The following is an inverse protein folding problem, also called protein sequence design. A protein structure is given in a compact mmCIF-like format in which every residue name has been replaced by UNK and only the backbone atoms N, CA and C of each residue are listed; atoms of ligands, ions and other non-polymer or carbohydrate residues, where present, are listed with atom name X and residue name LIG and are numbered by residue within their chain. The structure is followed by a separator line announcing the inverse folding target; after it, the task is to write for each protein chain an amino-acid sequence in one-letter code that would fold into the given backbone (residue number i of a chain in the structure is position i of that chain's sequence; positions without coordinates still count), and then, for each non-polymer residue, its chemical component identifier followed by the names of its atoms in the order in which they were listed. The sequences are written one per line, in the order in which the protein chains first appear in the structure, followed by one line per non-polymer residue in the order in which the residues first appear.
data_IF_022893969115
#
_entry.id   IF_022893969115
#
_cell.length_a   1.000
_cell.length_b   1.000
_cell.length_c   1.000
_cell.angle_alpha   90.00
_cell.angle_beta   90.00
_cell.angle_gamma   90.00
#
_symmetry.space_group_name_H-M   'P 1'
#
loop_
_entity.id
_entity.type
_entity.pdbx_description
1 polymer ?
#
# COMPACT_ATOMS: atom_id res chain seq x y z
N UNK A 1 44.66 42.30 -2.05
CA UNK A 1 43.69 42.88 -0.71
C UNK A 1 42.31 42.76 -1.00
N UNK A 2 41.68 42.18 -0.13
CA UNK A 2 40.06 42.31 -0.62
C UNK A 2 39.98 40.07 -0.38
N UNK A 3 40.06 40.00 0.74
CA UNK A 3 38.86 38.84 0.90
C UNK A 3 37.44 39.57 1.33
N UNK A 4 36.81 38.88 0.42
CA UNK A 4 35.20 38.92 0.26
C UNK A 4 34.65 37.70 0.58
N UNK A 5 34.00 37.17 1.71
CA UNK A 5 33.12 36.51 2.74
C UNK A 5 32.20 35.73 2.09
N UNK A 6 32.64 34.77 1.58
CA UNK A 6 31.03 33.79 1.67
C UNK A 6 30.74 33.55 3.23
N UNK A 7 29.73 34.28 3.40
CA UNK A 7 28.50 33.69 4.68
C UNK A 7 27.12 34.08 4.46
N UNK A 8 26.71 33.98 3.33
CA UNK A 8 25.07 33.95 3.09
C UNK A 8 24.65 32.68 2.73
N UNK A 9 25.10 31.52 2.87
CA UNK A 9 24.45 30.30 2.21
C UNK A 9 23.79 29.31 3.59
N UNK A 10 24.41 29.59 4.59
CA UNK A 10 23.87 28.45 5.98
C UNK A 10 22.66 29.26 6.18
N UNK A 11 22.40 31.26 6.08
CA UNK A 11 20.91 31.25 7.10
C UNK A 11 19.81 30.93 6.29
N UNK A 12 19.96 31.19 4.96
CA UNK A 12 18.70 30.84 4.20
C UNK A 12 17.97 29.28 4.10
N UNK A 13 19.14 28.35 4.30
CA UNK A 13 18.83 27.28 4.52
C UNK A 13 18.21 26.28 5.92
N UNK A 14 18.15 27.07 6.92
CA UNK A 14 18.28 26.90 7.95
C UNK A 14 16.43 27.51 8.36
N UNK A 15 16.02 28.70 7.69
CA UNK A 15 14.85 29.21 7.38
C UNK A 15 14.17 28.31 6.85
N UNK A 16 14.36 27.83 5.53
CA UNK A 16 13.37 26.96 4.77
C UNK A 16 13.31 25.79 5.47
N UNK A 17 14.27 25.23 6.11
CA UNK A 17 14.06 23.30 6.72
C UNK A 17 13.07 23.54 7.67
N UNK A 18 13.02 24.90 8.32
CA UNK A 18 12.07 25.30 9.43
C UNK A 18 10.45 25.72 9.23
N UNK A 19 10.60 26.77 8.04
CA UNK A 19 9.00 26.79 7.37
C UNK A 19 8.65 25.35 6.95
N UNK A 20 9.26 24.14 6.14
CA UNK A 20 8.86 23.31 5.82
C UNK A 20 8.38 22.67 6.66
N UNK A 21 8.62 22.55 8.65
CA UNK A 21 8.52 21.65 9.43
C UNK A 21 7.01 22.39 9.67
N UNK A 22 7.04 23.70 9.61
CA UNK A 22 6.00 24.06 10.14
C UNK A 22 5.05 23.57 9.54
N UNK A 23 4.84 23.69 8.19
CA UNK A 23 4.03 23.38 7.12
C UNK A 23 3.82 21.72 6.82
N UNK A 24 4.84 21.13 7.56
CA UNK A 24 4.00 19.25 7.68
C UNK A 24 3.20 19.81 9.17
N UNK A 25 3.68 20.37 10.12
CA UNK A 25 2.90 20.17 11.30
C UNK A 25 1.94 20.72 10.90
N UNK A 26 1.49 21.65 10.34
CA UNK A 26 -0.35 22.02 10.07
C UNK A 26 -0.43 21.06 9.66
N UNK A 27 -0.09 20.44 8.05
CA UNK A 27 -0.92 19.50 7.26
C UNK A 27 -1.01 18.36 8.27
N UNK A 28 -0.36 18.01 9.61
CA UNK A 28 -0.73 16.92 10.36
C UNK A 28 -2.42 17.13 11.16
N UNK A 29 -1.99 18.55 11.67
CA UNK A 29 -2.74 19.25 12.15
C UNK A 29 -4.36 19.44 12.12
N UNK A 30 -4.24 20.14 11.03
CA UNK A 30 -4.97 20.64 10.27
C UNK A 30 -5.96 19.90 9.41
N UNK A 31 -5.31 19.12 8.42
CA UNK A 31 -5.44 17.98 7.29
C UNK A 31 -5.37 16.59 7.91
N UNK A 32 -4.88 16.61 8.95
CA UNK A 32 -5.45 15.39 9.39
C UNK A 32 -4.40 13.79 8.73
N UNK A 33 -3.00 14.57 8.07
CA UNK A 33 -2.48 13.39 7.54
C UNK A 33 -1.08 13.21 8.43
N UNK A 34 -0.84 12.13 8.65
CA UNK A 34 0.55 11.60 9.50
C UNK A 34 1.77 12.10 8.64
N UNK A 35 2.18 13.05 8.64
CA UNK A 35 3.31 13.52 7.81
C UNK A 35 4.37 13.17 8.53
N UNK A 36 4.72 12.98 10.13
CA UNK A 36 5.44 11.87 10.86
C UNK A 36 5.76 10.78 10.50
N UNK A 37 4.78 10.05 9.78
CA UNK A 37 4.80 8.85 9.42
C UNK A 37 5.93 8.40 7.82
N UNK A 38 5.70 9.61 7.35
CA UNK A 38 6.63 9.59 5.94
C UNK A 38 7.57 9.89 5.58
N UNK A 39 8.55 9.60 4.81
CA UNK A 39 9.78 10.18 4.22
C UNK A 39 10.07 11.22 4.42
N UNK A 40 11.00 12.11 5.39
CA UNK A 40 10.66 13.52 4.67
C UNK A 40 11.28 14.20 3.06
N UNK A 41 12.10 13.61 2.88
CA UNK A 41 12.25 13.78 0.87
C UNK A 41 11.32 13.52 0.16
N UNK A 42 10.54 12.60 0.55
CA UNK A 42 8.99 12.29 -0.23
C UNK A 42 8.08 13.40 -0.34
N UNK A 43 8.09 13.58 1.17
CA UNK A 43 7.16 14.49 1.27
C UNK A 43 7.21 16.26 0.45
N UNK A 44 8.85 16.43 0.49
CA UNK A 44 9.17 17.54 -0.15
C UNK A 44 9.45 17.80 -1.31
N UNK A 45 9.15 16.53 -1.85
CA UNK A 45 8.92 16.25 -3.92
C UNK A 45 7.92 16.59 -3.72
N UNK A 46 6.56 15.84 -3.23
CA UNK A 46 5.48 16.05 -3.52
C UNK A 46 4.32 17.36 -2.96
N UNK A 47 5.27 17.96 -2.07
CA UNK A 47 4.75 19.13 -1.80
C UNK A 47 5.31 20.25 -2.84
N UNK A 48 6.86 20.62 -3.17
CA UNK A 48 7.04 21.26 -4.25
C UNK A 48 6.41 21.37 -5.88
N UNK A 49 6.39 19.85 -6.22
CA UNK A 49 5.65 19.26 -7.03
C UNK A 49 3.58 20.25 -7.06
N UNK A 50 3.43 20.32 -6.15
CA UNK A 50 2.31 21.42 -5.20
C UNK A 50 2.36 22.84 -5.63
N UNK A 51 3.36 23.00 -5.26
CA UNK A 51 4.00 24.86 -4.92
C UNK A 51 3.89 25.01 -6.38
N UNK A 52 4.89 24.26 -7.29
CA UNK A 52 5.14 24.39 -8.52
C UNK A 52 3.75 25.21 -9.74
N UNK A 53 2.50 23.60 -9.14
CA UNK A 53 1.40 23.89 -10.00
C UNK A 53 0.72 25.26 -9.62
N UNK A 54 0.51 25.64 -8.44
CA UNK A 54 0.35 26.53 -7.65
C UNK A 54 1.01 27.99 -8.11
N UNK A 55 2.26 27.98 -8.62
CA UNK A 55 2.99 29.10 -8.46
C UNK A 55 3.30 30.15 -7.45
N UNK A 56 3.90 28.96 -6.73
CA UNK A 56 4.10 29.69 -5.15
C UNK A 56 5.54 28.74 -4.95
N UNK A 57 6.50 29.62 -4.48
CA UNK A 57 7.95 29.44 -4.16
C UNK A 57 8.45 29.21 -2.71
N UNK A 58 7.22 29.70 -1.99
CA UNK A 58 8.06 29.57 -0.07
C UNK A 58 6.83 28.72 0.18
N UNK A 59 6.93 28.08 1.68
CA UNK A 59 6.64 27.01 1.81
C UNK A 59 5.37 27.64 3.09
N UNK A 60 5.72 29.05 3.37
CA UNK A 60 4.67 29.73 4.09
C UNK A 60 3.51 30.34 3.88
N UNK A 61 3.98 31.10 2.29
CA UNK A 61 3.14 31.50 1.46
C UNK A 61 1.91 30.23 1.01
N UNK A 62 2.61 29.11 0.80
CA UNK A 62 2.13 27.58 0.06
C UNK A 62 1.17 27.58 1.85
N UNK A 63 1.42 27.24 2.89
CA UNK A 63 0.65 26.85 4.09
C UNK A 63 -0.86 28.18 3.64
N UNK A 64 -0.28 29.45 3.88
CA UNK A 64 -1.36 30.31 3.68
C UNK A 64 -2.26 30.02 2.79
N UNK A 65 -2.16 29.79 1.60
CA UNK A 65 -2.56 29.13 0.28
C UNK A 65 -3.51 28.24 0.77
N UNK A 66 -3.09 26.96 1.68
CA UNK A 66 -3.69 25.86 1.86
C UNK A 66 -4.91 26.32 3.43
N UNK A 67 -4.35 27.22 4.00
CA UNK A 67 -5.77 27.55 4.66
C UNK A 67 -6.82 28.60 4.22
N UNK A 68 -7.12 28.36 3.02
CA UNK A 68 -7.83 29.31 2.64
C UNK A 68 -8.42 28.62 1.15
N UNK A 69 -8.10 27.78 0.79
CA UNK A 69 -8.05 27.02 -0.45
C UNK A 69 -8.66 25.23 -0.06
N UNK A 70 -9.83 25.35 0.40
CA UNK A 70 -9.89 23.23 0.09
C UNK A 70 -9.73 22.86 -1.25
N UNK A 71 -9.84 23.02 -2.03
CA UNK A 71 -9.43 22.51 -3.28
C UNK A 71 -8.19 22.05 -3.43
N UNK A 72 -6.82 22.76 -3.35
CA UNK A 72 -6.21 22.66 -3.52
C UNK A 72 -5.53 22.02 -1.70
N UNK A 73 -6.04 21.92 -0.45
CA UNK A 73 -5.94 20.61 0.86
C UNK A 73 -6.01 19.58 -0.20
N UNK A 74 -7.74 19.07 -0.49
CA UNK A 74 -7.88 17.83 -1.40
C UNK A 74 -6.71 17.35 -2.21
N UNK A 75 -6.32 18.36 -3.09
CA UNK A 75 -5.37 18.16 -4.23
C UNK A 75 -3.88 17.56 -3.43
N UNK A 76 -3.37 18.19 -2.22
CA UNK A 76 -1.98 18.06 -1.54
C UNK A 76 -2.54 16.85 -1.17
N UNK A 77 -3.38 16.54 -0.11
CA UNK A 77 -3.94 15.40 0.50
C UNK A 77 -3.58 14.01 -0.54
N UNK A 78 -4.50 14.37 -2.32
CA UNK A 78 -4.08 13.29 -2.94
C UNK A 78 -2.70 13.30 -3.67
N UNK A 79 -2.17 14.10 -3.45
CA UNK A 79 -0.70 14.38 -3.87
C UNK A 79 0.40 13.43 -3.17
N UNK A 80 -0.23 13.80 -1.79
CA UNK A 80 0.97 13.25 -0.92
C UNK A 80 0.82 11.15 -0.72
N UNK A 81 -0.62 11.11 -1.05
CA UNK A 81 -0.97 9.52 -0.86
C UNK A 81 -0.79 9.13 -2.08
N UNK A 82 0.23 7.65 -1.86
CA UNK A 82 -0.09 7.46 -3.52
C UNK A 82 -0.99 6.31 -3.59
N UNK A 83 -1.92 6.73 -4.43
CA UNK A 83 -2.74 5.29 -5.11
C UNK A 83 -2.12 4.94 -6.13
N UNK A 84 -0.70 4.65 -6.62
CA UNK A 84 -0.47 4.11 -7.46
C UNK A 84 -0.78 2.43 -7.58
N UNK A 85 -1.88 1.66 -8.13
CA UNK A 85 -1.70 0.38 -7.89
C UNK A 85 -2.38 0.25 -9.17
N UNK A 86 -2.34 -1.43 -9.65
CA UNK A 86 -2.36 -1.81 -10.79
C UNK A 86 -3.09 -3.63 -10.22
N UNK A 87 -4.05 -4.09 -11.02
CA UNK A 87 -4.68 -5.37 -11.42
C UNK A 87 -2.97 -5.87 -11.59
N UNK A 88 -2.33 -7.29 -10.39
CA UNK A 88 -1.22 -8.13 -11.28
C UNK A 88 -0.19 -7.45 -11.43
N UNK A 89 0.13 -6.22 -10.53
CA UNK A 89 1.07 -4.88 -10.22
C UNK A 89 2.55 -6.78 -10.34
N UNK A 90 3.19 -5.90 -11.15
CA UNK A 90 4.55 -7.04 -11.18
C UNK A 90 4.25 -8.67 -11.68
N UNK A 91 3.77 -8.88 -12.40
CA UNK A 91 2.97 -10.48 -13.01
C UNK A 91 3.56 -11.51 -12.49
N UNK A 92 5.02 -11.12 -12.70
CA UNK A 92 6.25 -12.61 -11.85
C UNK A 92 5.66 -12.92 -10.55
N UNK A 93 5.11 -11.70 -9.73
CA UNK A 93 5.28 -11.77 -8.30
C UNK A 93 3.42 -12.65 -7.98
N UNK A 94 2.60 -12.76 -9.14
CA UNK A 94 1.83 -13.74 -8.91
C UNK A 94 1.67 -14.67 -9.41
N UNK A 95 2.49 -15.08 -10.00
CA UNK A 95 3.15 -16.52 -10.40
C UNK A 95 3.23 -17.01 -9.07
N UNK A 96 4.41 -16.56 -8.25
CA UNK A 96 4.42 -17.48 -7.01
C UNK A 96 3.05 -17.07 -5.97
N UNK A 97 2.76 -16.31 -5.83
CA UNK A 97 1.49 -16.51 -5.21
C UNK A 97 0.58 -17.08 -5.35
N UNK A 98 0.28 -17.46 -6.73
CA UNK A 98 -0.76 -18.82 -7.13
C UNK A 98 0.00 -20.21 -6.83
N UNK A 99 1.26 -20.16 -6.75
CA UNK A 99 1.75 -21.42 -5.91
C UNK A 99 1.52 -21.26 -4.02
N UNK A 100 1.78 -20.07 -3.71
CA UNK A 100 1.53 -20.11 -2.18
C UNK A 100 -0.25 -20.20 -1.94
N UNK A 101 -1.56 -19.67 -3.02
CA UNK A 101 -2.45 -20.27 -2.71
C UNK A 101 -3.04 -21.71 -2.89
N UNK A 102 -2.08 -22.17 -4.01
CA UNK A 102 -2.22 -24.00 -4.03
C UNK A 102 -1.88 -24.63 -3.16
N UNK A 103 -0.60 -24.50 -2.37
CA UNK A 103 0.34 -24.84 -1.17
C UNK A 103 -1.10 -24.48 0.15
N UNK A 104 -2.03 -23.70 0.12
CA UNK A 104 -2.67 -22.79 1.18
C UNK A 104 -4.25 -24.19 1.25
N UNK A 105 -4.11 -24.77 -0.31
CA UNK A 105 -5.62 -25.38 -0.77
C UNK A 105 -6.35 -26.24 0.07
N UNK A 106 -5.34 -27.01 0.45
CA UNK A 106 -5.99 -28.08 1.67
C UNK A 106 -6.50 -27.71 2.96
N UNK A 107 -5.93 -26.65 3.17
CA UNK A 107 -6.87 -25.79 4.38
C UNK A 107 -8.68 -25.75 4.68
N UNK A 108 -9.20 -25.62 5.18
CA UNK A 108 -10.50 -25.95 5.39
C UNK A 108 -11.19 -24.57 5.04
N UNK A 109 -10.15 -23.21 5.38
CA UNK A 109 -10.62 -21.80 5.18
C UNK A 109 -9.35 -21.24 5.08
N UNK A 110 -9.06 -20.50 3.47
CA UNK A 110 -7.96 -19.74 3.54
C UNK A 110 -7.89 -18.31 3.93
N UNK A 111 -7.53 -17.35 4.61
CA UNK A 111 -8.17 -16.17 5.21
C UNK A 111 -6.08 -15.14 4.09
N UNK A 112 -7.05 -14.54 3.44
CA UNK A 112 -5.75 -13.63 2.93
C UNK A 112 -5.83 -11.87 3.52
N UNK A 113 -4.82 -11.16 3.58
CA UNK A 113 -5.28 -9.88 4.07
C UNK A 113 -4.37 -8.92 2.86
N UNK A 114 -4.68 -8.38 2.63
CA UNK A 114 -3.59 -7.14 1.51
C UNK A 114 -4.34 -6.22 2.75
N UNK A 115 -3.10 -5.67 3.10
CA UNK A 115 -2.88 -4.54 4.14
C UNK A 115 -2.20 -3.35 2.50
N UNK A 116 -2.18 -1.48 3.47
CA UNK A 116 -2.62 -1.04 2.37
C UNK A 116 -2.99 -0.98 1.39
N UNK A 117 -4.80 -1.50 1.23
CA UNK A 117 -4.74 -2.34 -0.30
C UNK A 117 -5.20 -1.15 -1.67
N UNK A 118 -4.94 -0.03 -1.27
CA UNK A 118 -5.48 1.58 -2.03
C UNK A 118 -6.93 0.94 -2.77
N UNK A 119 -7.04 1.01 -4.09
CA UNK A 119 -8.36 1.02 -4.68
C UNK A 119 -8.94 -0.47 -4.73
N UNK A 120 -8.02 -1.24 -4.58
CA UNK A 120 -8.59 -2.67 -3.99
C UNK A 120 -8.04 -3.52 -5.36
N UNK A 121 -7.77 -3.17 -6.22
CA UNK A 121 -6.71 -4.05 -7.58
C UNK A 121 -6.34 -4.68 -7.46
N UNK A 122 -5.24 -5.04 -5.67
CA UNK A 122 -4.24 -5.79 -5.54
C UNK A 122 -5.31 -7.23 -4.49
N UNK A 123 -6.40 -6.62 -3.76
CA UNK A 123 -7.42 -7.54 -2.87
C UNK A 123 -8.18 -8.76 -4.38
N UNK A 124 -8.53 -7.99 -5.17
CA UNK A 124 -9.22 -8.22 -6.65
C UNK A 124 -8.41 -9.30 -6.94
N UNK A 125 -7.09 -9.44 -7.57
CA UNK A 125 -6.23 -9.73 -8.33
C UNK A 125 -6.08 -11.17 -7.13
N UNK A 126 -5.96 -11.29 -6.20
CA UNK A 126 -6.02 -12.25 -5.01
C UNK A 126 -7.28 -12.86 -5.41
N UNK A 127 -8.48 -12.42 -5.63
CA UNK A 127 -9.52 -13.23 -5.72
C UNK A 127 -9.90 -13.99 -7.09
N UNK A 128 -9.53 -12.94 -8.04
CA UNK A 128 -9.76 -13.39 -9.38
C UNK A 128 -8.61 -14.31 -9.16
N UNK A 129 -7.72 -14.84 -8.86
CA UNK A 129 -6.33 -15.69 -9.17
C UNK A 129 -6.82 -16.92 -8.77
N UNK A 130 -7.54 -17.08 -7.37
CA UNK A 130 -8.01 -17.90 -6.51
C UNK A 130 -8.99 -19.07 -7.42
N UNK A 131 -9.67 -17.89 -8.33
CA UNK A 131 -11.44 -18.59 -9.52
C UNK A 131 -10.34 -19.20 -10.24
N UNK A 132 -8.98 -18.53 -10.86
CA UNK A 132 -8.61 -19.09 -12.24
C UNK A 132 -7.61 -20.05 -11.94
N UNK A 133 -7.64 -20.89 -10.61
CA UNK A 133 -6.77 -21.78 -10.23
C UNK A 133 -7.34 -22.75 -9.84
N UNK A 134 -7.63 -23.94 -10.85
CA UNK A 134 -8.35 -25.13 -10.47
C UNK A 134 -8.00 -26.24 -9.19
N UNK A 135 -6.93 -25.66 -8.70
CA UNK A 135 -6.20 -26.45 -7.65
C UNK A 135 -6.50 -25.93 -6.11
N UNK A 136 -7.13 -24.40 -6.17
CA UNK A 136 -7.89 -23.78 -5.34
C UNK A 136 -9.34 -23.64 -5.40
N UNK A 137 -9.97 -24.12 -4.12
CA UNK A 137 -11.42 -24.17 -3.71
C UNK A 137 -11.68 -22.38 -3.09
N UNK A 138 -12.13 -21.44 -4.51
CA UNK A 138 -12.33 -19.96 -4.29
C UNK A 138 -13.77 -20.09 -3.00
N UNK A 139 -14.57 -20.51 -2.94
CA UNK A 139 -15.04 -20.59 -1.71
C UNK A 139 -14.99 -20.96 -0.46
N UNK A 140 -13.35 -21.32 -0.01
CA UNK A 140 -12.70 -21.10 0.71
C UNK A 140 -11.81 -20.03 1.28
N UNK A 141 -11.77 -19.31 0.31
CA UNK A 141 -10.73 -17.88 0.44
C UNK A 141 -11.56 -16.69 0.64
N UNK A 142 -11.45 -16.66 1.77
CA UNK A 142 -11.70 -15.20 2.16
C UNK A 142 -10.51 -14.00 1.68
N UNK A 143 -10.64 -12.85 1.62
CA UNK A 143 -10.31 -11.52 1.35
C UNK A 143 -10.09 -10.86 2.36
N UNK A 144 -9.58 -9.81 2.86
CA UNK A 144 -9.53 -8.53 3.89
C UNK A 144 -8.09 -7.93 3.37
N UNK A 145 -9.18 -7.02 2.99
CA UNK A 145 -8.53 -5.54 2.00
C UNK A 145 -8.72 -4.16 2.90
N UNK A 146 -7.28 -3.57 3.58
CA UNK A 146 -7.66 -2.77 3.99
C UNK A 146 -6.40 -1.25 4.07
N UNK A 147 -7.17 -0.34 3.91
CA UNK A 147 -6.46 0.73 3.90
C UNK A 147 -6.94 2.16 5.29
N UNK A 148 -5.83 2.79 4.90
CA UNK A 148 -6.16 4.09 6.52
C UNK A 148 -7.05 5.37 5.36
N UNK A 149 -7.63 4.89 4.49
CA UNK A 149 -7.88 5.79 3.47
C UNK A 149 -9.57 5.38 3.47
N UNK A 150 -10.79 6.08 3.92
CA UNK A 150 -11.93 5.86 3.74
C UNK A 150 -12.74 5.49 2.52
N UNK A 151 -12.24 7.21 1.84
CA UNK A 151 -12.25 7.44 0.32
C UNK A 151 -11.63 6.22 -0.83
N UNK A 152 -10.48 6.14 -0.96
CA UNK A 152 -10.25 5.20 -1.13
C UNK A 152 -10.99 3.47 -1.56
N UNK A 153 -11.18 3.12 -0.23
CA UNK A 153 -11.90 2.21 0.75
C UNK A 153 -13.26 2.32 -0.63
N UNK A 154 -13.94 3.54 -0.47
CA UNK A 154 -14.96 3.66 -1.40
C UNK A 154 -14.99 3.00 -2.67
N UNK A 155 -14.15 3.19 -3.47
CA UNK A 155 -13.88 3.61 -4.64
C UNK A 155 -13.16 1.60 -5.04
N UNK A 156 -12.47 1.22 -3.43
CA UNK A 156 -12.56 -0.36 -3.80
C UNK A 156 -13.67 -1.20 -4.17
N UNK A 157 -14.58 -0.72 -2.97
CA UNK A 157 -15.70 -1.59 -2.60
C UNK A 157 -17.06 -1.34 -4.29
N UNK A 158 -16.76 -0.19 -4.94
CA UNK A 158 -17.27 -0.21 -5.85
C UNK A 158 -17.21 -1.29 -7.07
N UNK A 159 -16.06 -1.33 -7.04
CA UNK A 159 -15.01 -2.67 -8.03
C UNK A 159 -15.24 -2.17 -9.44
N UNK A 160 -15.19 -0.75 -9.62
CA UNK A 160 -15.11 0.06 -11.13
C UNK A 160 -14.13 1.00 -11.26
N UNK A 161 -13.55 0.31 -12.28
CA UNK A 161 -12.04 1.20 -12.57
C UNK A 161 -12.20 1.23 -14.02
N UNK A 162 -11.37 2.44 -14.47
CA UNK A 162 -12.02 3.28 -15.65
C UNK A 162 -9.60 2.82 -16.68
N UNK A 163 -10.13 2.56 -17.84
CA UNK A 163 -9.20 2.64 -18.53
C UNK A 163 -8.94 4.09 -19.14
N UNK A 164 -7.52 4.43 -19.23
CA UNK A 164 -7.11 5.74 -20.24
C UNK A 164 -5.77 5.05 -20.67
N UNK A 165 -5.16 5.92 -21.42
CA UNK A 165 -4.14 5.83 -22.07
C UNK A 165 -3.10 5.58 -21.48
N UNK A 166 -2.99 5.83 -20.09
CA UNK A 166 -2.13 5.91 -19.52
C UNK A 166 -2.05 4.68 -18.08
N UNK A 167 -2.93 3.93 -18.43
CA UNK A 167 -4.10 2.71 -17.27
C UNK A 167 -4.52 1.93 -18.19
N UNK A 168 -3.61 0.64 -19.22
CA UNK A 168 -4.16 -0.25 -19.74
C UNK A 168 -4.76 -1.36 -19.32
N UNK A 169 -5.98 -1.37 -18.67
CA UNK A 169 -6.67 -2.21 -17.85
C UNK A 169 -6.28 -3.93 -18.26
N UNK A 170 -6.93 -3.72 -19.79
CA UNK A 170 -6.28 -4.83 -20.49
C UNK A 170 -5.21 -5.91 -20.29
N UNK A 171 -4.03 -5.26 -20.51
CA UNK A 171 -3.08 -5.31 -20.05
C UNK A 171 -2.85 -5.64 -18.78
N UNK A 172 -3.07 -5.18 -17.86
CA UNK A 172 -2.94 -5.75 -16.57
C UNK A 172 -4.15 -6.86 -16.49
N UNK A 173 -4.76 -7.25 -16.92
CA UNK A 173 -5.46 -8.50 -16.48
C UNK A 173 -5.10 -9.93 -17.55
N UNK A 174 -3.90 -9.87 -18.17
CA UNK A 174 -3.47 -10.82 -19.06
C UNK A 174 -2.93 -11.99 -18.20
N UNK A 175 -2.37 -11.68 -16.67
CA UNK A 175 -2.07 -13.00 -15.91
C UNK A 175 -2.94 -13.70 -15.97
N UNK A 176 -4.30 -13.70 -16.23
CA UNK A 176 -5.41 -14.51 -15.85
C UNK A 176 -5.99 -15.61 -17.18
N UNK A 177 -6.19 -16.38 -17.20
CA UNK A 177 -7.07 -17.21 -18.36
C UNK A 177 -7.82 -16.58 -19.19
N UNK A 178 -9.09 -16.06 -18.33
CA UNK A 178 -10.32 -16.11 -18.99
C UNK A 178 -10.59 -14.57 -18.21
N UNK A 179 -9.79 -13.17 -18.60
CA UNK A 179 -10.53 -12.01 -17.80
C UNK A 179 -12.33 -11.88 -17.87
N UNK A 180 -12.46 -12.03 -19.08
CA UNK A 180 -13.97 -11.76 -19.29
C UNK A 180 -15.02 -12.78 -18.31
N UNK A 181 -14.07 -13.29 -18.10
CA UNK A 181 -15.13 -13.55 -16.60
C UNK A 181 -15.11 -13.25 -15.42
N UNK A 182 -14.38 -13.22 -15.11
CA UNK A 182 -14.01 -11.72 -13.70
C UNK A 182 -14.24 -10.06 -13.82
N UNK A 183 -14.23 -9.49 -15.24
CA UNK A 183 -14.48 -8.63 -15.15
C UNK A 183 -15.29 -7.91 -16.50
N UNK A 184 -16.37 -7.19 -16.15
CA UNK A 184 -16.93 -6.98 -17.04
C UNK A 184 -17.11 -5.74 -18.21
N UNK A 185 -17.05 -5.47 -19.04
CA UNK A 185 -16.68 -4.08 -19.77
C UNK A 185 -17.89 -3.40 -20.19
N UNK A 186 -17.52 -2.12 -20.09
CA UNK A 186 -18.65 -1.44 -20.33
C UNK A 186 -17.73 -0.04 -21.09
N UNK A 187 -17.43 -0.04 -22.04
CA UNK A 187 -17.07 0.95 -23.17
C UNK A 187 -15.53 0.74 -22.12
N UNK A 188 -14.86 2.23 -21.77
CA UNK A 188 -13.75 2.06 -20.76
C UNK A 188 -13.56 1.94 -19.73
N UNK A 189 -14.72 1.63 -18.73
CA UNK A 189 -15.21 1.20 -17.71
C UNK A 189 -15.27 -0.58 -17.56
N UNK A 190 -14.35 -0.66 -16.39
CA UNK A 190 -14.35 -2.50 -15.80
C UNK A 190 -14.80 -2.57 -15.03
N UNK A 191 -16.07 -3.15 -14.36
CA UNK A 191 -16.31 -3.49 -13.40
C UNK A 191 -16.13 -5.29 -12.95
N UNK A 192 -15.59 -5.23 -11.61
CA UNK A 192 -15.44 -6.23 -11.29
C UNK A 192 -16.92 -7.17 -10.72
N UNK A 193 -16.56 -8.79 -11.31
CA UNK A 193 -18.15 -9.70 -11.11
C UNK A 193 -18.16 -9.28 -9.60
N UNK A 194 -19.71 -10.07 -9.52
CA UNK A 194 -20.53 -10.17 -8.45
C UNK A 194 -19.05 -11.79 -7.75
N UNK A 195 -18.89 -12.18 -8.85
CA UNK A 195 -18.57 -13.72 -8.43
C UNK A 195 -16.95 -13.55 -7.36
N UNK A 196 -16.35 -12.20 -7.99
CA UNK A 196 -15.24 -12.06 -7.28
C UNK A 196 -14.77 -11.30 -5.78
N UNK A 197 -16.07 -10.33 -5.71
CA UNK A 197 -16.65 -9.61 -5.07
C UNK A 197 -16.78 -10.04 -3.82
N UNK A 198 -17.35 -11.11 -3.64
CA UNK A 198 -18.14 -11.84 -2.46
C UNK A 198 -16.88 -12.49 -1.78
N UNK A 199 -15.79 -12.71 -2.40
CA UNK A 199 -14.80 -13.12 -1.82
C UNK A 199 -14.36 -12.22 -0.94
N UNK A 200 -14.21 -10.82 -1.04
CA UNK A 200 -13.60 -9.51 -0.51
C UNK A 200 -14.18 -8.94 -0.01
N UNK A 201 -13.73 -8.73 1.27
CA UNK A 201 -14.45 -7.44 2.19
C UNK A 201 -12.96 -6.27 2.15
N UNK A 202 -13.55 -5.20 2.35
CA UNK A 202 -12.64 -4.00 2.82
C UNK A 202 -13.01 -3.35 4.11
N UNK A 203 -11.83 -2.86 5.11
CA UNK A 203 -12.44 -2.12 5.85
C UNK A 203 -11.02 -1.19 6.12
N UNK A 204 -11.50 0.28 6.97
CA UNK A 204 -10.47 0.93 7.38
C UNK A 204 -9.58 0.56 8.60
N UNK A 205 -8.24 0.60 8.18
CA UNK A 205 -7.20 -0.02 9.11
C UNK A 205 -5.94 0.69 9.19
N UNK A 206 -5.44 1.38 10.48
CA UNK A 206 -4.12 2.14 10.76
C UNK A 206 -3.15 0.96 10.69
N UNK A 207 -1.88 0.78 9.63
CA UNK A 207 -1.26 -0.54 10.09
C UNK A 207 -0.48 0.09 11.06
N UNK A 208 0.07 1.31 11.55
CA UNK A 208 0.70 2.13 12.78
C UNK A 208 0.46 2.21 14.15
N UNK A 209 -1.02 2.30 14.16
CA UNK A 209 -1.33 2.19 15.52
C UNK A 209 -2.44 1.47 15.72
N UNK A 210 -2.65 0.18 15.38
CA UNK A 210 -3.58 -0.55 15.56
C UNK A 210 -3.17 -2.15 15.18
N UNK A 211 -3.51 -2.86 16.20
CA UNK A 211 -3.20 -4.46 15.73
C UNK A 211 -3.88 -4.90 14.93
N UNK A 212 -3.41 -6.16 14.37
CA UNK A 212 -4.27 -6.71 13.03
C UNK A 212 -5.58 -7.12 13.33
N UNK A 213 -6.26 -7.02 12.24
CA UNK A 213 -7.87 -7.33 12.38
C UNK A 213 -7.90 -8.66 12.98
N UNK A 214 -7.21 -9.52 12.66
CA UNK A 214 -7.58 -11.00 12.84
C UNK A 214 -5.86 -11.75 12.39
N UNK A 215 -5.44 -12.87 12.50
CA UNK A 215 -4.69 -13.42 11.87
C UNK A 215 -5.10 -14.34 10.90
N UNK A 216 -3.89 -14.13 9.59
CA UNK A 216 -4.28 -15.01 8.44
C UNK A 216 -3.18 -15.89 8.07
N UNK A 217 -3.29 -16.48 6.74
CA UNK A 217 -2.75 -17.78 6.21
C UNK A 217 -1.40 -16.78 5.40
N UNK A 218 -1.94 -16.01 4.14
CA UNK A 218 -1.24 -15.16 3.96
C UNK A 218 -1.67 -13.17 3.86
N UNK A 219 -0.26 -12.84 4.03
CA UNK A 219 -0.41 -11.49 4.17
C UNK A 219 0.57 -10.72 3.33
N UNK A 220 -0.59 -9.60 2.66
CA UNK A 220 0.18 -9.08 1.45
C UNK A 220 0.31 -7.47 1.92
N UNK A 221 1.68 -6.73 1.73
CA UNK A 221 1.66 -5.40 1.56
C UNK A 221 2.47 -5.07 0.86
N UNK A 222 2.37 -4.63 -0.03
CA UNK A 222 3.88 -4.38 -1.14
C UNK A 222 3.28 -2.93 -1.68
N UNK A 223 4.85 -2.58 -1.81
CA UNK A 223 4.91 -0.71 -2.31
C UNK A 223 4.55 0.23 -1.59
N UNK A 224 4.45 -0.24 -0.13
CA UNK A 224 3.91 0.85 0.73
C UNK A 224 5.26 1.67 1.42
N UNK A 225 6.37 0.90 2.06
CA UNK A 225 7.48 1.30 2.51
C UNK A 225 8.26 1.57 2.02
N UNK A 226 8.25 1.99 0.71
CA UNK A 226 8.92 2.90 -0.18
C UNK A 226 8.68 4.60 0.06
N UNK A 227 7.59 4.72 0.88
CA UNK A 227 7.23 6.17 1.42
C UNK A 227 7.37 6.64 2.87
N UNK A 228 7.81 5.35 3.43
CA UNK A 228 7.72 5.39 5.32
C UNK A 228 8.58 5.50 5.13
N UNK A 229 9.15 6.11 6.97
CA UNK A 229 10.11 6.40 7.52
C UNK A 229 10.56 5.20 8.33
N UNK A 230 11.73 5.07 8.93
CA UNK A 230 12.58 3.93 9.88
C UNK A 230 11.59 3.59 11.02
N UNK A 231 10.72 4.16 11.72
CA UNK A 231 9.98 4.22 12.63
C UNK A 231 8.69 3.84 12.46
N UNK A 232 8.65 4.41 11.51
CA UNK A 232 6.78 3.37 10.72
C UNK A 232 7.25 2.47 10.32
N UNK A 233 8.06 2.04 9.76
CA UNK A 233 8.35 0.98 9.37
C UNK A 233 8.22 -0.23 10.04
N UNK A 234 9.10 0.13 11.12
CA UNK A 234 9.00 -0.99 12.20
C UNK A 234 8.40 -1.43 12.73
N UNK A 235 6.92 -0.17 13.40
CA UNK A 235 5.55 -0.82 13.38
C UNK A 235 4.63 -1.87 12.85
N UNK A 236 4.79 -0.85 11.73
CA UNK A 236 4.49 -1.43 10.40
C UNK A 236 4.37 -3.28 10.42
N UNK A 237 6.04 -3.22 10.49
CA UNK A 237 6.44 -4.83 9.66
C UNK A 237 5.66 -5.59 11.56
N UNK A 238 6.09 -5.50 13.06
CA UNK A 238 5.32 -5.55 13.70
C UNK A 238 4.07 -6.04 13.43
N UNK A 239 2.98 -5.15 13.12
CA UNK A 239 1.62 -5.50 13.19
C UNK A 239 1.47 -6.43 11.53
N UNK A 240 2.37 -6.37 10.72
CA UNK A 240 2.20 -7.70 9.58
C UNK A 240 2.36 -9.00 10.27
N UNK A 241 3.30 -9.03 11.48
CA UNK A 241 4.29 -9.92 11.70
C UNK A 241 3.21 -10.73 12.54
N UNK A 242 2.42 -9.99 13.48
CA UNK A 242 1.52 -10.46 14.20
C UNK A 242 0.20 -10.99 13.56
N UNK A 243 0.20 -10.47 12.54
CA UNK A 243 -1.36 -10.64 11.35
C UNK A 243 -0.74 -12.75 10.96
N UNK A 244 0.02 -12.90 10.69
CA UNK A 244 0.53 -13.55 10.12
C UNK A 244 0.79 -14.78 10.99
N UNK A 245 0.04 -16.08 10.64
CA UNK A 245 -0.07 -17.22 11.22
C UNK A 245 1.15 -17.78 11.29
N UNK A 246 1.60 -18.77 12.16
CA UNK A 246 2.38 -19.66 12.36
C UNK A 246 2.48 -20.53 11.30
N UNK A 247 3.70 -20.49 10.53
CA UNK A 247 3.57 -21.37 9.01
C UNK A 247 2.54 -20.84 8.14
N UNK A 248 2.23 -19.26 8.14
CA UNK A 248 1.68 -19.00 6.86
C UNK A 248 2.78 -17.58 6.33
N UNK A 249 1.79 -17.02 5.46
CA UNK A 249 2.95 -16.44 4.48
C UNK A 249 2.94 -14.54 4.27
N UNK A 250 4.21 -14.48 4.35
CA UNK A 250 4.05 -12.32 4.07
C UNK A 250 4.74 -12.42 2.80
N UNK A 251 4.37 -11.27 2.20
CA UNK A 251 4.63 -11.10 0.45
C UNK A 251 5.13 -9.53 1.00
N UNK A 252 6.30 -8.78 0.50
CA UNK A 252 6.29 -7.09 0.19
C UNK A 252 6.33 -7.07 -1.24
N UNK A 253 6.62 -5.80 -1.51
CA UNK A 253 7.35 -5.41 -2.46
C UNK A 253 8.08 -5.52 -3.01
N UNK A 254 8.60 -5.92 -4.10
CA UNK A 254 10.26 -6.25 -4.92
C UNK A 254 11.19 -5.84 -4.43
N UNK A 255 11.00 -4.11 -4.40
CA UNK A 255 12.34 -3.60 -4.23
C UNK A 255 12.83 -3.08 -2.68
N UNK A 256 12.06 -4.10 -1.98
CA UNK A 256 11.70 -3.88 -0.29
C UNK A 256 12.03 -4.68 0.38
N UNK A 257 12.49 -4.57 1.66
CA UNK A 257 13.24 -5.37 2.29
C UNK A 257 12.48 -5.61 3.78
N UNK A 258 12.54 -6.93 4.16
CA UNK A 258 12.81 -7.49 5.76
C UNK A 258 13.46 -6.48 6.59
N UNK A 259 12.80 -5.58 7.95
CA UNK A 259 14.06 -5.39 9.10
C UNK A 259 14.79 -6.62 9.53
N UNK A 260 15.74 -6.32 9.82
CA UNK A 260 16.71 -7.21 10.63
C UNK A 260 16.10 -8.03 11.54
N UNK A 261 15.34 -7.37 12.33
CA UNK A 261 15.06 -8.03 13.74
C UNK A 261 13.90 -8.65 12.97
N UNK A 262 12.89 -8.84 11.87
CA UNK A 262 11.88 -9.78 11.18
C UNK A 262 13.04 -11.06 10.49
N UNK A 263 14.21 -11.02 9.70
CA UNK A 263 14.98 -11.74 9.33
C UNK A 263 14.93 -13.44 9.79
N UNK A 264 14.87 -13.53 10.80
CA UNK A 264 15.32 -15.09 11.74
C UNK A 264 13.50 -15.28 11.73
N UNK A 265 12.86 -14.80 11.42
CA UNK A 265 11.79 -15.26 11.37
C UNK A 265 10.81 -15.98 10.09
N UNK A 266 11.20 -15.34 9.53
CA UNK A 266 10.50 -15.55 7.82
C UNK A 266 11.99 -16.17 7.16
N UNK A 267 11.58 -17.52 6.61
CA UNK A 267 12.29 -18.05 5.33
C UNK A 267 11.53 -17.63 3.88
N UNK A 268 12.66 -17.52 3.37
CA UNK A 268 12.48 -16.76 2.21
C UNK A 268 11.62 -17.80 0.79
N UNK A 269 10.90 -18.03 0.36
CA UNK A 269 10.15 -19.29 -0.24
C UNK A 269 10.32 -18.98 -1.88
N UNK A 270 10.33 -17.64 -2.53
CA UNK A 270 10.90 -16.96 -3.62
C UNK A 270 11.17 -15.82 -3.07
N UNK A 271 12.84 -15.81 -3.35
CA UNK A 271 13.61 -14.53 -2.93
C UNK A 271 13.44 -13.42 -3.45
N UNK A 272 13.42 -13.70 -5.01
CA UNK A 272 13.40 -12.48 -6.07
C UNK A 272 11.64 -11.92 -5.44
N UNK A 273 11.24 -12.42 -5.55
CA UNK A 273 9.54 -12.52 -5.34
C UNK A 273 9.08 -11.67 -4.14
N UNK A 274 10.35 -11.55 -3.11
CA UNK A 274 9.98 -11.02 -1.74
C UNK A 274 8.41 -11.95 -1.27
N UNK A 275 8.50 -13.09 -1.40
CA UNK A 275 7.36 -14.45 -0.85
C UNK A 275 8.23 -14.81 0.58
N UNK A 276 7.77 -15.08 1.56
CA UNK A 276 8.48 -15.63 2.51
C UNK A 276 7.63 -16.39 3.42
N UNK A 277 7.89 -17.46 4.33
CA UNK A 277 7.59 -18.31 4.82
C UNK A 277 7.57 -18.30 6.53
N UNK A 278 6.45 -18.37 7.74
CA UNK A 278 6.90 -17.91 8.75
C UNK A 278 7.08 -18.87 9.64
N UNK A 279 8.42 -19.00 10.14
CA UNK A 279 8.67 -20.15 10.30
C UNK A 279 8.70 -20.67 12.08
N UNK A 280 7.84 -19.70 13.21
CA UNK A 280 7.50 -19.83 14.08
C UNK A 280 6.26 -21.59 13.84
N UNK A 281 6.70 -21.99 15.14
CA UNK A 281 5.97 -22.93 15.35
C UNK A 281 4.73 -23.31 15.82
N UNK A 282 3.74 -23.49 15.81
CA UNK A 282 2.52 -23.55 16.44
C UNK A 282 2.68 -24.14 18.00
N UNK A 283 3.79 -24.75 18.57
CA UNK A 283 4.02 -25.15 19.79
C UNK A 283 4.08 -23.64 20.60
N UNK A 284 4.20 -23.05 20.02
CA UNK A 284 4.72 -21.73 21.04
C UNK A 284 3.52 -20.94 21.57
N UNK A 285 2.37 -20.52 20.50
CA UNK A 285 1.43 -19.80 20.64
C UNK A 285 0.07 -20.58 21.89
N UNK A 286 0.28 -21.70 22.42
CA UNK A 286 -0.15 -22.50 23.51
C UNK A 286 0.50 -22.33 24.89
N UNK A 287 1.31 -21.86 25.40
CA UNK A 287 1.93 -21.30 26.08
C UNK A 287 2.36 -19.77 26.84
N UNK A 288 1.57 -19.04 26.27
CA UNK A 288 1.45 -17.31 26.99
C UNK A 288 0.08 -17.32 27.25
#
# INVERSE_FOLDING_TARGET
MGLGTDVQNDDDSDDSEESFDDLLAYVESSLSFATSSYNRAYLDRRISARMRRRRVDDYDEYQSLLSEDEEEQEALLNALSVNVTSFFRNPEVWEGLREVLADLADQRRVRVWSAACSDGREAYSVAMLAHDDDRVDADRVEILGTDIKPEILRAARAGEYHASETNDLEEQLEPLADSDRYVERNGDTFCVTDEVQDLVSFRKHDLVQEEPPRTFDLVICRNLFIYINTEAKQAIFETLGSGVKPGGYLTIGMTETLPTAARDRYDPVEKRLRIYRDTTDDGDARSR
#
